data_IF_482860552466
#
_entry.id   IF_482860552466
#
_cell.length_a   1.000
_cell.length_b   1.000
_cell.length_c   1.000
_cell.angle_alpha   90.00
_cell.angle_beta   90.00
_cell.angle_gamma   90.00
#
_symmetry.space_group_name_H-M   'P 1'
#
loop_
_entity.id
_entity.type
_entity.pdbx_description
1 polymer ?
#
# COMPACT_ATOMS: atom_id res chain seq x y z
N UNK A 1 -19.98 12.27 -25.62
CA UNK A 1 -18.42 12.48 -25.22
C UNK A 1 -17.32 11.57 -24.86
N UNK A 2 -16.60 11.10 -25.30
CA UNK A 2 -15.63 10.21 -24.61
C UNK A 2 -15.42 10.54 -23.07
N UNK A 3 -15.40 10.29 -21.97
CA UNK A 3 -15.23 10.53 -20.88
C UNK A 3 -13.59 10.66 -20.28
N UNK A 4 -13.26 11.81 -20.44
CA UNK A 4 -11.71 11.48 -20.00
C UNK A 4 -11.68 10.79 -18.61
N UNK A 5 -10.71 9.83 -19.07
CA UNK A 5 -10.31 8.66 -17.81
C UNK A 5 -9.25 9.14 -17.19
N UNK A 6 -9.49 8.85 -15.54
CA UNK A 6 -8.11 9.28 -14.80
C UNK A 6 -6.84 8.54 -15.13
N UNK A 7 -6.50 8.71 -15.73
CA UNK A 7 -4.92 8.53 -16.79
C UNK A 7 -3.89 8.17 -15.37
N UNK A 8 -3.74 8.19 -13.92
CA UNK A 8 -3.19 8.77 -12.70
C UNK A 8 -1.90 8.59 -13.03
N UNK A 9 -1.36 7.29 -13.25
CA UNK A 9 -0.17 7.43 -13.96
C UNK A 9 1.11 8.46 -14.16
N UNK A 10 0.35 8.88 -15.76
CA UNK A 10 0.73 10.03 -16.64
C UNK A 10 0.66 11.35 -15.71
N UNK A 11 -0.07 11.21 -14.88
CA UNK A 11 -0.56 12.75 -13.90
C UNK A 11 0.35 13.26 -12.95
N UNK A 12 1.10 12.37 -12.30
CA UNK A 12 2.20 12.40 -11.51
C UNK A 12 3.47 12.86 -11.68
N UNK A 13 3.99 13.73 -11.19
CA UNK A 13 5.68 14.17 -11.57
C UNK A 13 6.60 12.99 -10.86
N UNK A 14 5.90 11.88 -10.02
CA UNK A 14 6.34 10.48 -9.93
C UNK A 14 5.95 9.49 -9.93
N UNK A 15 5.70 9.08 -11.19
CA UNK A 15 4.94 7.29 -11.11
C UNK A 15 5.35 6.12 -10.68
N UNK A 16 6.38 6.48 -9.62
CA UNK A 16 6.96 5.13 -9.18
C UNK A 16 5.59 5.21 -7.74
N UNK A 17 5.35 6.41 -7.42
CA UNK A 17 4.40 6.63 -6.06
C UNK A 17 2.99 5.51 -5.97
N UNK A 18 2.69 5.48 -7.63
CA UNK A 18 1.58 4.72 -7.53
C UNK A 18 1.66 3.10 -7.76
N UNK A 19 1.51 2.55 -6.63
CA UNK A 19 1.76 1.32 -6.48
C UNK A 19 0.35 0.78 -6.03
N UNK A 20 0.11 -0.36 -6.62
CA UNK A 20 -1.00 -1.37 -6.77
C UNK A 20 -0.63 -2.57 -5.48
N UNK A 21 0.57 -3.09 -5.07
CA UNK A 21 0.79 -3.86 -4.51
C UNK A 21 0.71 -3.38 -2.81
N UNK A 22 0.61 -4.17 -2.18
CA UNK A 22 0.11 -3.95 -0.42
C UNK A 22 1.89 -4.04 0.07
N UNK A 23 1.80 -3.88 0.65
CA UNK A 23 3.02 -3.50 1.77
C UNK A 23 3.11 -4.07 3.45
N UNK A 24 3.61 -5.63 3.24
CA UNK A 24 3.89 -6.16 3.99
C UNK A 24 5.47 -6.49 4.91
N UNK A 25 5.55 -6.84 5.74
CA UNK A 25 6.60 -6.85 6.72
C UNK A 25 8.35 -6.01 5.93
N UNK A 26 8.14 -4.96 5.14
CA UNK A 26 9.05 -4.34 4.68
C UNK A 26 8.86 -4.58 2.90
N UNK A 27 8.00 -4.87 2.55
CA UNK A 27 7.84 -5.57 0.69
C UNK A 27 6.87 -5.24 0.58
N UNK A 28 7.09 -4.67 -1.03
CA UNK A 28 5.57 -4.73 -1.70
C UNK A 28 5.13 -6.34 -2.28
N UNK A 29 3.86 -7.22 -2.21
CA UNK A 29 3.35 -8.01 -2.34
C UNK A 29 2.14 -7.95 -3.14
N UNK A 30 1.83 -8.93 -4.29
CA UNK A 30 0.53 -8.79 -4.22
C UNK A 30 -0.08 -10.46 -3.44
N UNK A 31 -1.25 -10.32 -3.42
CA UNK A 31 -2.13 -11.51 -3.12
C UNK A 31 -1.69 -12.90 -3.47
N UNK A 32 -1.51 -13.85 -2.68
CA UNK A 32 -1.33 -15.46 -3.19
C UNK A 32 -1.98 -16.07 -4.41
N UNK A 33 -3.14 -15.31 -4.17
CA UNK A 33 -4.55 -16.05 -4.98
C UNK A 33 -4.37 -15.08 -6.50
N UNK A 34 -3.65 -14.00 -6.86
CA UNK A 34 -3.37 -12.70 -7.60
C UNK A 34 -4.79 -11.99 -7.82
N UNK A 35 -5.70 -12.21 -6.41
CA UNK A 35 -7.09 -11.26 -6.72
C UNK A 35 -6.32 -9.80 -6.21
N UNK A 36 -7.39 -9.01 -7.04
CA UNK A 36 -7.26 -7.43 -6.89
C UNK A 36 -8.66 -7.02 -6.73
N UNK A 37 -9.07 -5.29 -6.15
CA UNK A 37 -9.62 -4.66 -6.62
C UNK A 37 -10.06 -3.45 -7.09
N UNK A 38 -10.83 -3.07 -7.54
CA UNK A 38 -10.91 -1.40 -8.46
C UNK A 38 -11.08 -0.01 -7.20
N UNK A 39 -10.14 0.57 -7.29
CA UNK A 39 -10.59 1.96 -6.81
C UNK A 39 -10.96 2.35 -7.48
N UNK A 40 -11.97 3.39 -7.47
CA UNK A 40 -12.59 3.93 -8.78
C UNK A 40 -12.65 5.40 -8.01
N UNK A 41 -12.38 6.70 -9.13
CA UNK A 41 -12.66 8.05 -9.00
C UNK A 41 -14.15 7.84 -8.89
N UNK A 42 -14.67 9.12 -7.67
CA UNK A 42 -16.08 9.17 -7.21
C UNK A 42 -16.62 9.93 -8.19
N UNK A 43 -15.74 10.83 -8.22
CA UNK A 43 -16.39 11.83 -9.49
C UNK A 43 -17.09 11.82 -10.84
N UNK A 44 -16.32 10.67 -11.73
CA UNK A 44 -16.30 10.56 -12.76
C UNK A 44 -16.95 8.79 -12.97
N UNK A 45 -16.44 7.94 -11.94
CA UNK A 45 -17.13 6.33 -11.92
C UNK A 45 -16.00 5.28 -12.92
N UNK A 46 -14.86 6.28 -12.93
CA UNK A 46 -14.03 4.96 -14.15
C UNK A 46 -12.72 4.85 -12.54
N UNK A 47 -12.46 4.00 -13.24
CA UNK A 47 -11.09 2.77 -12.53
C UNK A 47 -10.13 3.55 -12.31
N UNK A 48 -9.33 4.18 -11.28
CA UNK A 48 -7.94 4.79 -11.38
C UNK A 48 -7.31 3.42 -11.27
N UNK A 49 -6.91 2.55 -10.00
CA UNK A 49 -6.07 1.15 -10.35
C UNK A 49 -7.01 -0.20 -10.05
N UNK A 50 -6.19 -0.83 -9.55
CA UNK A 50 -6.71 -2.83 -9.26
C UNK A 50 -5.61 -2.76 -8.23
N UNK A 51 -6.15 -2.84 -7.18
CA UNK A 51 -4.72 -2.89 -5.65
C UNK A 51 -5.15 -4.37 -5.00
N UNK A 52 -4.48 -4.96 -4.56
CA UNK A 52 -4.20 -6.18 -3.90
C UNK A 52 -5.06 -6.73 -2.67
N UNK A 53 -6.02 -7.51 -3.23
CA UNK A 53 -6.98 -8.14 -2.30
C UNK A 53 -5.80 -9.61 -1.15
N UNK A 54 -5.55 -8.89 -0.39
CA UNK A 54 -4.99 -9.94 0.37
C UNK A 54 -5.96 -10.76 1.49
N UNK A 55 -6.03 -11.70 1.36
CA UNK A 55 -6.93 -12.92 2.55
C UNK A 55 -6.25 -12.92 3.63
N UNK A 56 -7.34 -13.35 4.56
CA UNK A 56 -7.40 -13.04 5.93
C UNK A 56 -6.30 -13.75 6.23
N UNK A 57 -5.86 -14.94 5.81
CA UNK A 57 -4.41 -15.57 5.95
C UNK A 57 -3.18 -14.95 5.78
N UNK A 58 -3.04 -13.93 5.06
CA UNK A 58 -1.94 -12.99 4.45
C UNK A 58 -2.00 -12.16 5.41
N UNK A 59 -3.28 -11.75 6.04
CA UNK A 59 -2.93 -10.36 7.20
C UNK A 59 -2.94 -10.78 8.65
N UNK A 60 -3.06 -12.60 8.49
CA UNK A 60 -2.40 -13.02 9.91
C UNK A 60 -0.73 -12.93 9.98
N UNK A 61 -0.10 -13.69 8.65
CA UNK A 61 1.18 -13.45 8.10
C UNK A 61 2.04 -12.37 8.68
N UNK A 62 0.83 -10.80 8.26
CA UNK A 62 1.63 -9.60 8.32
C UNK A 62 1.70 -9.15 10.12
N UNK A 63 0.51 -9.44 10.49
CA UNK A 63 0.30 -9.59 12.08
C UNK A 63 1.56 -10.23 13.11
N UNK A 64 1.79 -11.08 12.78
CA UNK A 64 3.32 -11.97 13.00
C UNK A 64 4.26 -11.26 12.45
N UNK A 65 4.66 -10.60 11.58
CA UNK A 65 5.77 -9.71 11.46
C UNK A 65 5.45 -8.64 11.89
N UNK A 66 4.58 -7.74 12.28
CA UNK A 66 4.20 -6.64 12.84
C UNK A 66 4.58 -6.87 14.78
N UNK A 67 3.97 -8.38 14.84
CA UNK A 67 4.31 -8.43 16.80
C UNK A 67 5.97 -8.71 16.38
N UNK A 68 6.64 -9.27 15.46
CA UNK A 68 8.06 -9.37 15.92
C UNK A 68 8.96 -7.89 15.77
N UNK A 69 8.44 -7.20 14.95
CA UNK A 69 8.77 -5.72 14.22
C UNK A 69 9.22 -4.89 15.37
N UNK A 70 7.57 -4.91 16.11
CA UNK A 70 7.51 -3.89 17.37
C UNK A 70 8.10 -4.16 18.36
N UNK A 71 8.78 -5.33 18.57
CA UNK A 71 9.66 -5.57 20.06
C UNK A 71 10.70 -5.11 19.23
N UNK A 72 11.06 -4.91 18.07
CA UNK A 72 12.39 -4.25 17.83
C UNK A 72 12.40 -2.73 17.77
N UNK A 73 11.51 -2.38 17.10
CA UNK A 73 11.08 -0.71 17.26
C UNK A 73 10.90 0.07 18.56
N UNK A 74 10.58 -0.37 20.14
CA UNK A 74 10.57 -0.49 20.92
C UNK A 74 11.68 -0.36 21.65
N UNK A 75 12.33 -1.01 21.47
CA UNK A 75 13.52 -0.87 22.35
C UNK A 75 14.44 0.76 21.50
N UNK A 76 13.83 1.22 20.40
CA UNK A 76 14.94 2.76 20.03
C UNK A 76 14.29 3.58 21.10
N UNK A 77 14.99 4.36 21.56
CA UNK A 77 14.80 6.08 21.99
C UNK A 77 13.65 6.78 21.32
N UNK A 78 13.44 7.60 22.21
CA UNK A 78 12.09 8.98 21.62
C UNK A 78 13.16 9.55 20.47
N UNK A 79 14.26 9.75 20.53
CA UNK A 79 15.10 11.14 19.64
C UNK A 79 15.12 9.55 18.38
N UNK A 80 15.62 8.80 18.56
CA UNK A 80 15.58 7.44 17.32
C UNK A 80 14.39 7.85 17.13
N UNK A 81 13.34 7.31 16.64
CA UNK A 81 11.96 7.20 16.34
C UNK A 81 11.89 8.35 15.43
N UNK A 82 12.05 9.74 16.71
CA UNK A 82 11.43 10.61 15.83
C UNK A 82 11.91 11.31 15.03
N UNK A 83 13.26 10.89 14.73
CA UNK A 83 14.18 10.75 13.79
C UNK A 83 13.63 10.15 12.31
N UNK A 84 13.33 9.25 12.60
CA UNK A 84 12.49 8.64 10.88
C UNK A 84 11.01 9.30 11.03
N UNK A 85 10.33 9.61 12.14
CA UNK A 85 9.23 10.56 11.69
C UNK A 85 9.18 11.47 10.99
N UNK A 86 10.55 12.45 11.09
CA UNK A 86 10.50 13.84 10.33
C UNK A 86 11.24 13.36 8.91
N UNK A 87 11.57 12.66 8.64
CA UNK A 87 12.22 12.22 7.34
C UNK A 87 10.76 11.87 6.13
#
# INVERSE_FOLDING_TARGET
MPKDLTHLRDMLADPSLLETRAFVAGKWVEAASGATFPVTNPARGDVIAEVADLSRREVADAIDAAHAGQKDWAKWTGKERAAVLRK
#
